data_IF_878317987743
#
_entry.id   IF_878317987743
#
_cell.length_a   1.000
_cell.length_b   1.000
_cell.length_c   1.000
_cell.angle_alpha   90.00
_cell.angle_beta   90.00
_cell.angle_gamma   90.00
#
_symmetry.space_group_name_H-M   'P 1'
#
loop_
_entity.id
_entity.type
_entity.pdbx_description
1 polymer ?
#
# COMPACT_ATOMS: atom_id res chain seq x y z
N UNK A 1 26.15 11.11 2.42
CA UNK A 1 27.32 11.63 2.11
C UNK A 1 27.74 12.31 2.80
N UNK A 2 29.04 12.59 3.33
CA UNK A 2 29.91 12.74 4.70
C UNK A 2 30.60 14.31 4.31
N UNK A 3 31.04 14.21 2.87
CA UNK A 3 31.84 15.72 2.02
C UNK A 3 31.70 16.66 2.32
N UNK A 4 30.04 17.24 2.18
CA UNK A 4 29.71 18.85 2.43
C UNK A 4 29.96 19.18 3.87
N UNK A 5 29.89 18.56 4.65
CA UNK A 5 29.84 18.38 6.74
C UNK A 5 31.58 18.37 7.08
N UNK A 6 32.17 17.74 6.54
CA UNK A 6 33.39 17.00 7.54
C UNK A 6 34.30 16.56 6.28
N UNK A 7 34.58 17.55 5.18
CA UNK A 7 35.36 17.12 4.11
C UNK A 7 36.76 16.03 4.47
N UNK A 8 37.73 17.15 5.33
CA UNK A 8 38.67 15.90 5.66
C UNK A 8 38.37 14.72 6.19
N UNK A 9 37.62 14.62 6.50
CA UNK A 9 37.28 13.20 7.02
C UNK A 9 36.41 12.18 5.91
N UNK A 10 35.97 13.12 5.47
CA UNK A 10 35.24 12.30 3.73
C UNK A 10 36.80 11.70 3.07
N UNK A 11 37.37 12.68 2.38
CA UNK A 11 38.52 12.48 1.85
C UNK A 11 39.67 10.93 2.57
N UNK A 12 39.87 11.20 3.68
CA UNK A 12 40.81 10.66 4.60
C UNK A 12 40.10 8.74 4.57
N UNK A 13 38.72 8.75 4.56
CA UNK A 13 38.43 7.48 3.96
C UNK A 13 38.08 6.96 2.73
N UNK A 14 37.93 7.89 1.72
CA UNK A 14 37.73 7.95 0.58
C UNK A 14 39.35 7.35 0.13
N UNK A 15 40.04 7.77 0.60
CA UNK A 15 41.47 7.75 -0.02
C UNK A 15 41.79 6.21 0.89
N UNK A 16 41.44 5.73 1.85
CA UNK A 16 41.73 4.17 2.54
C UNK A 16 41.06 3.27 1.65
N UNK A 17 39.55 3.86 1.23
CA UNK A 17 38.73 2.79 0.37
C UNK A 17 39.37 2.44 -0.81
N UNK A 18 40.46 3.19 -1.42
CA UNK A 18 41.36 2.95 -2.38
C UNK A 18 40.96 4.42 -3.51
N UNK A 19 40.23 5.22 -2.90
CA UNK A 19 40.01 6.20 -3.94
C UNK A 19 41.20 7.04 -4.33
N UNK A 20 40.78 7.43 -5.79
CA UNK A 20 42.19 7.93 -6.39
C UNK A 20 42.31 9.18 -6.85
N UNK A 21 40.78 10.17 -7.11
CA UNK A 21 40.75 11.64 -6.58
C UNK A 21 39.92 11.90 -5.47
N UNK A 22 40.21 13.54 -5.42
CA UNK A 22 39.14 13.87 -4.20
C UNK A 22 37.41 14.00 -3.80
N UNK A 23 37.05 13.44 -3.19
CA UNK A 23 35.85 12.84 -3.28
C UNK A 23 34.72 14.08 -3.30
N UNK A 24 35.57 15.36 -3.05
CA UNK A 24 34.86 16.45 -3.69
C UNK A 24 34.70 16.42 -5.20
N UNK A 25 35.73 16.07 -5.41
CA UNK A 25 35.49 16.09 -7.81
C UNK A 25 34.92 14.50 -7.83
N UNK A 26 34.84 13.73 -7.34
CA UNK A 26 34.20 12.92 -7.31
C UNK A 26 32.63 13.59 -7.58
N UNK A 27 32.55 13.02 -9.07
CA UNK A 27 31.40 12.81 -9.75
C UNK A 27 30.34 12.19 -9.49
N UNK A 28 29.21 12.34 -8.58
CA UNK A 28 28.31 10.93 -8.19
C UNK A 28 27.61 11.06 -9.76
N UNK A 29 27.26 10.17 -10.27
CA UNK A 29 27.14 9.91 -11.70
C UNK A 29 25.26 9.85 -10.98
N UNK A 30 24.49 10.68 -12.31
CA UNK A 30 23.17 10.53 -11.55
C UNK A 30 22.42 9.72 -11.48
N UNK A 31 22.44 8.53 -10.00
CA UNK A 31 21.78 7.20 -9.89
C UNK A 31 20.17 6.96 -10.95
N UNK A 32 20.50 6.59 -11.88
CA UNK A 32 18.88 6.55 -12.54
C UNK A 32 18.33 5.81 -11.17
N UNK A 33 17.05 6.23 -11.05
CA UNK A 33 15.92 5.88 -10.12
C UNK A 33 15.74 4.67 -11.20
N UNK A 34 16.15 3.41 -10.37
CA UNK A 34 15.79 2.46 -10.75
C UNK A 34 14.60 1.76 -10.68
N UNK A 35 13.80 0.99 -11.67
CA UNK A 35 12.36 0.64 -11.34
C UNK A 35 12.21 0.13 -10.30
N UNK A 36 13.24 -0.66 -9.24
CA UNK A 36 13.35 -1.46 -8.15
C UNK A 36 13.29 -0.29 -7.20
N UNK A 37 14.03 0.55 -7.28
CA UNK A 37 13.68 1.59 -6.40
C UNK A 37 12.78 2.26 -6.24
N UNK A 38 11.52 2.57 -7.20
CA UNK A 38 10.85 3.08 -7.08
C UNK A 38 9.90 2.02 -5.87
N UNK A 39 9.65 1.31 -6.53
CA UNK A 39 9.37 -0.04 -5.62
C UNK A 39 9.23 -0.41 -4.28
N UNK A 40 10.64 0.05 -3.94
CA UNK A 40 11.28 0.07 -2.17
C UNK A 40 10.98 1.26 -1.75
N UNK A 41 10.72 2.48 -2.27
CA UNK A 41 10.03 3.54 -1.99
C UNK A 41 8.62 3.43 -1.73
N UNK A 42 7.73 2.97 -2.74
CA UNK A 42 6.47 2.91 -2.54
C UNK A 42 5.87 1.71 -1.03
N UNK A 43 6.80 0.74 -1.15
CA UNK A 43 6.90 -0.19 0.15
C UNK A 43 7.23 0.90 1.18
N UNK A 44 8.23 1.32 1.59
CA UNK A 44 8.31 1.74 2.83
C UNK A 44 7.08 3.03 2.94
N UNK A 45 6.70 3.68 1.80
CA UNK A 45 5.60 4.77 2.25
C UNK A 45 4.22 3.93 2.48
N UNK A 46 4.23 2.60 1.84
CA UNK A 46 2.88 2.05 2.52
C UNK A 46 3.08 1.54 3.71
N UNK A 47 4.01 1.43 4.19
CA UNK A 47 4.55 0.76 5.70
C UNK A 47 4.28 1.69 6.44
N UNK A 48 4.91 2.98 6.50
CA UNK A 48 4.71 4.18 7.08
C UNK A 48 3.29 4.58 6.80
N UNK A 49 2.36 4.41 6.22
CA UNK A 49 0.55 4.74 6.47
C UNK A 49 -0.33 3.91 6.49
N UNK A 50 0.68 2.74 6.90
CA UNK A 50 -0.42 1.60 7.45
C UNK A 50 0.25 1.41 9.09
N UNK A 51 1.48 1.73 9.51
CA UNK A 51 1.86 2.07 10.90
C UNK A 51 0.89 3.59 11.64
N UNK A 52 0.87 4.46 10.61
CA UNK A 52 0.13 5.92 11.30
C UNK A 52 -1.55 5.74 11.20
N UNK A 53 -2.14 4.86 10.37
CA UNK A 53 -3.56 4.62 10.11
C UNK A 53 -3.53 3.82 11.94
N UNK A 54 -2.90 2.47 11.75
CA UNK A 54 -3.04 1.71 12.90
C UNK A 54 -2.94 2.11 14.34
N UNK A 55 -1.65 3.26 14.30
CA UNK A 55 -1.63 4.21 15.71
C UNK A 55 -3.09 5.04 15.43
N UNK A 56 -3.82 5.59 14.49
CA UNK A 56 -5.42 6.51 14.82
C UNK A 56 -6.16 5.28 15.37
N UNK A 57 -6.29 4.12 14.86
CA UNK A 57 -7.61 2.56 15.02
C UNK A 57 -7.37 2.49 16.40
N UNK A 58 -6.14 2.49 16.87
CA UNK A 58 -5.73 1.83 18.45
C UNK A 58 -6.00 3.24 19.08
N UNK A 59 -5.69 4.59 18.53
CA UNK A 59 -6.25 5.39 20.00
C UNK A 59 -8.02 5.72 19.74
N UNK A 60 -8.29 5.08 18.80
CA UNK A 60 -10.09 5.19 18.72
C UNK A 60 -10.36 4.27 19.71
N UNK A 61 -9.92 2.90 19.47
CA UNK A 61 -10.15 1.65 20.02
C UNK A 61 -9.80 1.62 21.61
N UNK A 62 -8.30 2.22 21.88
CA UNK A 62 -8.53 2.56 23.37
C UNK A 62 -9.53 3.59 24.35
N UNK A 63 -10.02 4.09 23.24
CA UNK A 63 -11.21 5.32 24.40
C UNK A 63 -12.42 4.06 24.91
N UNK A 64 -12.63 3.22 24.31
CA UNK A 64 -13.78 2.38 24.26
C UNK A 64 -13.54 1.51 25.07
N UNK A 65 -12.34 0.20 25.09
CA UNK A 65 -11.76 -0.72 25.69
C UNK A 65 -11.40 -0.37 27.13
N UNK A 66 -11.87 -1.38 28.13
CA UNK A 66 -11.10 -1.09 29.52
C UNK A 66 -10.49 -2.51 29.72
N UNK A 67 -9.73 -3.06 28.66
CA UNK A 67 -8.74 -3.96 28.57
C UNK A 67 -7.60 -2.83 27.53
N UNK A 68 -6.25 -3.66 28.22
CA UNK A 68 -4.89 -2.99 27.62
C UNK A 68 -5.51 -3.91 25.91
N UNK A 69 -4.90 -2.89 24.56
CA UNK A 69 -4.81 -3.71 23.33
C UNK A 69 -3.70 -3.93 23.57
N UNK A 70 -3.48 -5.47 22.57
CA UNK A 70 -2.49 -6.33 22.89
C UNK A 70 -2.22 -6.69 21.48
N UNK A 71 -2.99 -6.79 20.35
CA UNK A 71 -3.14 -7.96 19.19
C UNK A 71 -3.72 -6.62 18.08
N UNK A 72 -2.98 -6.53 17.44
CA UNK A 72 -3.55 -5.76 15.30
C UNK A 72 -3.77 -7.21 14.53
N UNK A 73 -5.11 -6.78 14.31
CA UNK A 73 -5.28 -8.06 13.33
C UNK A 73 -5.38 -7.27 11.92
N UNK A 74 -5.05 -7.69 10.77
CA UNK A 74 -5.23 -6.36 9.55
C UNK A 74 -5.16 -7.33 8.31
N UNK A 75 -6.62 -6.87 7.80
CA UNK A 75 -7.60 -7.66 6.72
C UNK A 75 -6.89 -6.96 5.62
N UNK A 76 -6.23 -7.76 4.52
CA UNK A 76 -5.89 -7.20 3.12
C UNK A 76 -6.79 -7.32 2.55
N UNK A 77 -7.11 -7.04 1.00
CA UNK A 77 -7.79 -6.64 -0.13
C UNK A 77 -7.87 -8.21 -0.73
N UNK A 78 -9.52 -8.26 -1.13
CA UNK A 78 -9.44 -9.81 -1.83
C UNK A 78 -9.08 -9.73 -3.54
N UNK A 79 -8.37 -10.69 -3.57
CA UNK A 79 -7.92 -10.71 -4.98
C UNK A 79 -8.77 -9.98 -6.39
N UNK A 80 -9.97 -10.13 -6.49
CA UNK A 80 -10.80 -9.64 -7.10
C UNK A 80 -11.04 -8.24 -6.96
N UNK A 81 -10.82 -7.35 -5.98
CA UNK A 81 -10.87 -6.17 -5.96
C UNK A 81 -9.71 -5.99 -5.96
N UNK A 82 -8.20 -5.82 -5.96
CA UNK A 82 -6.93 -5.94 -6.99
C UNK A 82 -6.99 -6.05 -8.47
N UNK A 83 -7.75 -7.10 -8.63
CA UNK A 83 -8.14 -7.16 -10.32
C UNK A 83 -8.97 -6.22 -10.89
N UNK A 84 -10.25 -5.67 -10.31
CA UNK A 84 -10.95 -4.59 -10.27
C UNK A 84 -10.07 -2.87 -10.50
N UNK A 85 -8.99 -2.64 -9.73
CA UNK A 85 -8.33 -1.84 -9.55
C UNK A 85 -7.63 -1.63 -10.82
N UNK A 86 -6.42 -3.15 -10.86
CA UNK A 86 -5.82 -2.99 -12.05
C UNK A 86 -6.57 -2.64 -13.02
N UNK A 87 -7.43 -3.51 -13.79
CA UNK A 87 -8.02 -3.15 -14.70
C UNK A 87 -8.35 -1.58 -14.92
N UNK A 88 -9.12 -0.93 -14.04
CA UNK A 88 -9.44 0.49 -13.80
C UNK A 88 -8.25 1.00 -13.94
N UNK A 89 -7.15 0.99 -13.89
CA UNK A 89 -5.69 1.81 -14.18
C UNK A 89 -5.31 1.64 -15.52
N UNK A 90 -5.64 0.22 -15.95
CA UNK A 90 -5.55 0.16 -17.43
C UNK A 90 -6.20 1.33 -18.30
N UNK A 91 -7.34 0.77 -17.99
CA UNK A 91 -8.55 1.79 -19.17
C UNK A 91 -8.46 3.31 -18.62
N UNK A 92 -7.77 3.60 -17.80
CA UNK A 92 -8.00 5.13 -16.96
C UNK A 92 -6.86 5.80 -18.30
N UNK A 93 -5.56 4.82 -18.64
CA UNK A 93 -4.77 5.60 -19.78
C UNK A 93 -5.05 5.61 -21.36
N UNK A 94 -6.42 4.74 -21.82
CA UNK A 94 -7.34 4.67 -22.84
C UNK A 94 -8.03 5.85 -22.89
N UNK A 95 -7.96 6.92 -21.61
CA UNK A 95 -9.08 7.84 -21.86
C UNK A 95 -11.11 6.93 -21.91
N UNK A 96 -11.38 5.81 -20.88
CA UNK A 96 -11.92 5.11 -21.00
C UNK A 96 -13.22 6.37 -19.83
N UNK A 97 -14.34 6.18 -20.80
CA UNK A 97 -15.35 6.40 -19.94
C UNK A 97 -16.34 5.64 -19.04
N UNK A 98 -16.04 5.45 -17.86
CA UNK A 98 -16.27 4.63 -16.64
C UNK A 98 -17.57 5.17 -16.62
N UNK A 99 -18.50 5.67 -17.22
CA UNK A 99 -19.68 6.02 -16.46
C UNK A 99 -20.59 5.54 -17.50
N UNK A 100 -20.43 5.82 -18.78
CA UNK A 100 -21.12 5.05 -19.72
C UNK A 100 -20.72 3.91 -20.15
N UNK A 101 -19.38 3.20 -20.47
CA UNK A 101 -18.76 1.85 -20.85
C UNK A 101 -18.46 1.05 -19.82
N UNK A 102 -18.07 1.31 -18.53
CA UNK A 102 -17.64 0.50 -17.76
C UNK A 102 -18.62 -0.99 -17.07
N UNK A 103 -20.17 -0.54 -16.84
CA UNK A 103 -20.83 -1.84 -16.82
C UNK A 103 -20.50 -2.65 -17.61
N UNK A 104 -20.94 -2.24 -18.96
CA UNK A 104 -20.59 -3.01 -20.21
C UNK A 104 -19.24 -3.90 -20.45
N UNK A 105 -18.02 -3.32 -20.00
CA UNK A 105 -17.01 -3.42 -19.88
C UNK A 105 -16.90 -4.82 -18.63
N UNK A 106 -17.16 -4.30 -17.49
CA UNK A 106 -17.34 -5.89 -16.24
C UNK A 106 -17.86 -6.79 -17.11
N UNK A 107 -19.26 -6.40 -17.23
CA UNK A 107 -19.62 -7.95 -17.77
C UNK A 107 -19.20 -8.47 -18.88
N UNK A 108 -17.96 -8.05 -19.71
CA UNK A 108 -17.40 -8.81 -20.40
C UNK A 108 -16.01 -9.69 -20.59
N UNK A 109 -15.64 -9.20 -18.75
CA UNK A 109 -14.84 -9.64 -18.35
C UNK A 109 -15.53 -11.37 -17.69
N UNK A 110 -14.88 -12.16 -17.89
CA UNK A 110 -15.44 -13.40 -17.59
C UNK A 110 -14.68 -13.73 -16.27
N UNK A 111 -13.73 -12.81 -15.57
CA UNK A 111 -12.90 -13.17 -14.34
C UNK A 111 -13.89 -13.86 -13.18
N UNK A 112 -15.01 -12.71 -12.90
CA UNK A 112 -15.75 -13.13 -11.93
C UNK A 112 -16.62 -13.78 -11.66
N UNK A 113 -17.56 -14.60 -10.81
CA UNK A 113 -18.33 -15.40 -10.50
C UNK A 113 -19.15 -14.09 -9.90
N UNK A 114 -20.05 -12.98 -11.01
CA UNK A 114 -20.97 -12.19 -10.90
C UNK A 114 -22.19 -12.16 -10.59
N UNK A 115 -22.67 -13.53 -10.15
CA UNK A 115 -23.90 -13.62 -9.78
C UNK A 115 -23.87 -13.44 -8.23
N UNK A 116 -22.77 -14.07 -7.81
CA UNK A 116 -22.62 -13.96 -6.41
C UNK A 116 -21.98 -12.24 -5.40
N UNK A 117 -21.31 -12.10 -6.24
CA UNK A 117 -20.66 -10.66 -6.23
C UNK A 117 -21.52 -9.41 -6.62
N UNK A 118 -21.99 -9.86 -7.45
CA UNK A 118 -22.69 -8.35 -8.62
C UNK A 118 -23.16 -6.72 -7.69
N UNK A 119 -22.62 -7.23 -6.29
CA UNK A 119 -23.67 -5.90 -6.09
C UNK A 119 -22.05 -5.00 -5.78
N UNK A 120 -21.46 -6.09 -4.85
CA UNK A 120 -19.77 -5.53 -4.53
C UNK A 120 -18.83 -5.27 -6.08
N UNK A 121 -18.93 -5.88 -6.55
CA UNK A 121 -18.16 -5.72 -7.88
C UNK A 121 -18.58 -3.94 -8.59
N UNK A 122 -20.42 -3.79 -8.49
CA UNK A 122 -20.25 -2.37 -8.63
C UNK A 122 -20.10 -1.33 -8.03
N UNK A 123 -20.03 -1.84 -6.62
CA UNK A 123 -19.91 -0.54 -5.96
C UNK A 123 -18.46 -0.35 -5.75
N UNK A 124 -17.84 -1.13 -5.89
CA UNK A 124 -16.12 -1.47 -5.55
C UNK A 124 -15.84 -0.53 -7.15
N UNK A 125 -16.26 -1.08 -8.43
CA UNK A 125 -15.59 -0.62 -9.57
C UNK A 125 -16.14 0.89 -9.42
N UNK A 126 -16.94 1.33 -8.99
CA UNK A 126 -17.46 2.74 -9.24
C UNK A 126 -16.65 3.57 -8.07
N UNK A 127 -16.28 3.19 -6.89
CA UNK A 127 -15.35 3.64 -5.96
C UNK A 127 -13.87 3.99 -6.53
N UNK A 128 -13.43 3.31 -7.34
CA UNK A 128 -12.22 3.26 -7.85
C UNK A 128 -12.07 4.37 -9.23
N UNK A 129 -13.48 3.97 -10.34
CA UNK A 129 -13.51 4.85 -11.21
C UNK A 129 -13.95 6.54 -10.87
N UNK A 130 -15.20 6.28 -10.79
CA UNK A 130 -16.40 7.37 -10.77
C UNK A 130 -15.92 8.12 -9.34
N UNK A 131 -15.98 7.50 -8.49
CA UNK A 131 -16.00 7.71 -7.14
C UNK A 131 -17.63 9.10 -6.66
N UNK A 132 -18.08 9.71 -5.55
CA UNK A 132 -19.20 10.21 -5.79
C UNK A 132 -19.07 11.11 -6.07
N UNK A 133 -20.46 12.43 -5.36
CA UNK A 133 -20.30 13.79 -5.88
C UNK A 133 -19.11 14.60 -5.28
N UNK A 134 -18.57 14.32 -3.83
CA UNK A 134 -17.92 14.59 -3.51
C UNK A 134 -16.35 14.69 -3.29
N UNK A 135 -15.97 13.36 -3.73
CA UNK A 135 -14.83 12.46 -3.86
C UNK A 135 -14.54 11.77 -4.91
N UNK A 136 -13.77 12.25 -5.49
CA UNK A 136 -13.14 11.23 -6.83
C UNK A 136 -12.84 9.73 -6.48
N UNK A 137 -12.62 9.15 -7.62
CA UNK A 137 -12.36 7.65 -7.89
C UNK A 137 -11.02 7.68 -7.89
N UNK A 138 -10.63 6.38 -7.06
CA UNK A 138 -9.40 5.87 -5.89
C UNK A 138 -8.71 6.18 -7.12
N UNK A 139 -8.36 5.77 -8.15
CA UNK A 139 -7.58 5.41 -9.09
C UNK A 139 -6.69 6.89 -8.89
N UNK A 140 -7.66 8.25 -9.46
CA UNK A 140 -6.78 9.51 -9.27
C UNK A 140 -6.45 9.97 -8.40
N UNK A 141 -6.71 9.59 -7.10
CA UNK A 141 -5.72 9.75 -5.79
C UNK A 141 -4.84 8.81 -5.37
N UNK A 142 -4.51 8.33 -6.54
CA UNK A 142 -3.26 7.28 -5.92
C UNK A 142 -2.17 7.93 -6.47
N UNK A 143 -0.53 8.06 -6.30
CA UNK A 143 0.40 8.11 -6.32
C UNK A 143 1.17 7.30 -7.20
N UNK A 144 2.14 7.73 -8.05
CA UNK A 144 2.47 6.62 -9.22
C UNK A 144 3.33 5.64 -8.52
N UNK A 145 3.53 5.83 -7.15
CA UNK A 145 3.76 4.90 -6.27
C UNK A 145 3.20 3.73 -5.50
N UNK A 146 2.21 4.29 -5.48
CA UNK A 146 0.72 3.47 -5.18
C UNK A 146 0.51 2.96 -6.64
N UNK A 147 -0.02 3.20 -7.62
CA UNK A 147 -0.07 2.60 -9.07
C UNK A 147 0.67 1.48 -9.21
N UNK A 148 2.50 1.86 -9.22
CA UNK A 148 3.42 0.61 -8.83
C UNK A 148 2.75 -0.67 -8.29
N UNK A 149 2.69 -0.44 -7.23
CA UNK A 149 2.15 -1.33 -6.57
C UNK A 149 1.35 -2.11 -6.83
N UNK A 150 0.06 -1.63 -7.36
CA UNK A 150 -1.11 -2.26 -7.68
C UNK A 150 -1.06 -2.96 -8.83
N UNK A 151 -0.32 -1.90 -9.92
CA UNK A 151 0.04 -2.99 -10.82
C UNK A 151 1.10 -4.17 -11.16
N UNK A 152 1.49 -4.43 -10.09
CA UNK A 152 2.59 -5.61 -9.49
C UNK A 152 2.10 -6.73 -8.56
N UNK A 153 0.36 -6.16 -8.45
CA UNK A 153 0.03 -7.49 -7.64
C UNK A 153 0.25 -7.87 -6.49
N UNK A 154 1.14 -6.62 -6.16
CA UNK A 154 1.49 -6.72 -4.34
C UNK A 154 1.02 -7.27 -3.25
N UNK A 155 1.88 -8.05 -3.00
CA UNK A 155 1.39 -9.17 -1.92
C UNK A 155 1.40 -8.65 -0.47
N UNK A 156 0.54 -7.83 -0.07
CA UNK A 156 -0.04 -6.94 0.92
C UNK A 156 0.18 -7.60 2.54
N UNK A 157 -1.02 -8.81 2.04
CA UNK A 157 -0.67 -9.70 3.65
C UNK A 157 0.43 -10.86 4.08
N UNK A 158 1.46 -10.81 3.02
CA UNK A 158 2.75 -11.36 3.16
C UNK A 158 3.91 -10.41 3.79
N UNK A 159 3.75 -9.32 2.80
CA UNK A 159 4.77 -8.20 3.17
C UNK A 159 4.68 -7.20 4.64
N UNK A 160 3.21 -7.22 5.12
CA UNK A 160 3.00 -6.88 6.12
C UNK A 160 2.61 -7.90 7.78
N UNK A 161 3.32 -9.19 6.85
CA UNK A 161 3.56 -10.64 8.15
C UNK A 161 5.31 -10.19 7.95
N UNK A 162 5.91 -10.27 7.30
CA UNK A 162 7.57 -10.19 7.09
C UNK A 162 8.02 -9.22 7.79
N UNK A 163 6.85 -8.41 7.80
CA UNK A 163 7.36 -6.83 9.05
C UNK A 163 6.59 -7.07 10.05
N UNK A 164 5.82 -7.69 10.33
CA UNK A 164 5.20 -7.72 11.91
C UNK A 164 5.66 -7.30 13.14
N UNK A 165 6.98 -7.85 13.23
CA UNK A 165 7.59 -7.52 14.37
C UNK A 165 8.28 -5.96 14.34
N UNK A 166 8.26 -5.39 13.53
CA UNK A 166 8.73 -4.09 13.34
C UNK A 166 7.35 -3.20 13.50
N UNK A 167 6.09 -3.39 12.53
CA UNK A 167 5.04 -2.81 13.00
C UNK A 167 4.48 -3.46 14.63
N UNK A 168 4.65 -4.05 15.33
CA UNK A 168 4.25 -4.33 16.59
C UNK A 168 4.66 -3.42 17.50
N UNK A 169 6.43 -3.55 17.11
CA UNK A 169 7.32 -2.93 18.50
C UNK A 169 6.71 -0.86 17.90
N UNK A 170 6.57 -1.12 16.65
CA UNK A 170 6.25 0.65 16.51
C UNK A 170 4.54 0.95 17.09
N UNK A 171 4.09 0.16 16.92
CA UNK A 171 2.57 0.57 17.63
C UNK A 171 2.80 -0.04 19.53
N UNK A 172 3.89 -0.25 20.25
CA UNK A 172 3.45 -0.95 21.38
C UNK A 172 2.52 -1.65 21.47
N UNK A 173 2.97 -3.27 20.89
CA UNK A 173 1.93 -4.38 20.69
C UNK A 173 2.37 -5.30 20.59
N UNK A 174 1.93 -6.41 21.51
CA UNK A 174 2.49 -8.03 21.46
C UNK A 174 2.68 -8.44 20.09
N UNK A 175 1.62 -8.31 19.49
CA UNK A 175 1.71 -9.33 17.99
C UNK A 175 0.91 -8.54 16.96
N UNK A 176 1.44 -8.64 15.63
CA UNK A 176 0.82 -8.11 14.84
C UNK A 176 0.10 -8.99 13.79
N UNK A 177 -1.27 -9.81 13.20
CA UNK A 177 -1.35 -10.64 11.93
C UNK A 177 -1.82 -9.75 11.01
N UNK A 178 -1.41 -10.42 9.79
CA UNK A 178 -1.94 -10.21 8.60
C UNK A 178 -2.71 -11.49 8.18
N UNK A 179 -4.18 -11.24 6.99
CA UNK A 179 -4.41 -12.31 6.39
C UNK A 179 -4.82 -11.89 5.00
N UNK A 180 -5.30 -12.43 4.18
CA UNK A 180 -5.81 -12.09 3.11
C UNK A 180 -7.70 -12.64 3.47
N UNK A 181 -8.44 -11.45 2.60
CA UNK A 181 -9.96 -11.88 3.32
C UNK A 181 -10.10 -13.39 2.75
N UNK A 182 -10.91 -13.87 3.78
CA UNK A 182 -11.84 -15.45 3.52
C UNK A 182 -10.55 -16.40 4.17
N UNK A 183 -9.16 -16.14 4.55
CA UNK A 183 -8.42 -16.82 5.09
C UNK A 183 -8.28 -16.72 7.28
N UNK A 184 -8.96 -15.80 7.43
CA UNK A 184 -8.83 -15.21 9.36
C UNK A 184 -10.44 -15.13 9.64
N UNK A 185 -10.45 -15.09 10.97
CA UNK A 185 -11.62 -14.46 11.44
C UNK A 185 -11.86 -13.12 10.93
N UNK A 186 -12.74 -12.59 10.55
CA UNK A 186 -13.00 -11.57 9.96
C UNK A 186 -13.58 -10.68 11.72
N UNK A 187 -12.64 -10.37 12.39
CA UNK A 187 -12.89 -9.55 13.74
C UNK A 187 -13.57 -8.23 13.20
N UNK A 188 -14.03 -8.00 13.90
CA UNK A 188 -15.35 -6.38 13.74
C UNK A 188 -15.78 -6.32 12.79
N UNK A 189 -15.83 -7.32 11.30
CA UNK A 189 -16.29 -6.60 9.78
C UNK A 189 -15.39 -5.86 9.29
N UNK A 190 -14.17 -6.11 9.16
CA UNK A 190 -12.92 -5.53 8.78
C UNK A 190 -12.68 -5.77 7.26
N UNK A 191 -13.24 -7.24 6.77
CA UNK A 191 -13.09 -7.57 5.84
C UNK A 191 -13.68 -6.90 4.62
N UNK A 192 -15.15 -6.73 4.67
CA UNK A 192 -15.86 -5.58 3.84
C UNK A 192 -15.46 -4.31 3.19
N UNK A 193 -14.42 -4.19 4.64
CA UNK A 193 -14.17 -2.69 4.19
C UNK A 193 -12.62 -2.36 3.16
N UNK A 194 -11.91 -3.56 3.31
CA UNK A 194 -10.43 -3.63 3.20
C UNK A 194 -10.96 -3.21 1.80
N UNK A 195 -10.26 -2.63 0.77
CA UNK A 195 -9.69 -2.09 -0.41
C UNK A 195 -7.78 -2.24 -0.87
N UNK A 196 -7.53 -2.17 -2.21
CA UNK A 196 -6.21 -2.41 -1.89
C UNK A 196 -5.23 -1.04 -1.81
N UNK A 197 -4.21 -1.75 -1.07
CA UNK A 197 -3.77 -0.36 -0.29
C UNK A 197 -4.09 0.34 0.84
N UNK A 198 -5.35 -0.14 1.10
CA UNK A 198 -6.26 0.11 2.19
C UNK A 198 -6.89 -1.25 3.35
N UNK A 199 -6.08 -1.87 3.95
CA UNK A 199 -6.45 -2.26 4.43
C UNK A 199 -7.55 -2.27 5.97
N UNK A 200 -8.33 -3.46 6.36
CA UNK A 200 -9.17 -3.27 7.27
C UNK A 200 -8.22 -3.68 8.44
N UNK A 201 -8.29 -3.07 9.11
CA UNK A 201 -7.38 -3.01 10.91
C UNK A 201 -8.59 -2.85 12.19
N UNK A 202 -8.14 -4.04 12.86
CA UNK A 202 -8.95 -4.13 13.97
C UNK A 202 -7.39 -4.65 15.42
N UNK A 203 -8.10 -3.93 16.71
CA UNK A 203 -7.54 -4.32 17.69
C UNK A 203 -8.24 -5.20 18.66
N UNK A 204 -7.44 -6.12 19.63
CA UNK A 204 -8.10 -7.08 20.36
C UNK A 204 -6.99 -6.65 21.61
#
# INVERSE_FOLDING_TARGET
MMAPATPHIAEEFWLEMGGQEMVSEYIIEEVSKLEDDIIHIAKEEYLRDLIDSSRNVKGLASRHSEVPLSKCIIQTSPKWKNDIAITALSLSSENFDFKRNGMGYLKSLEIFDLEKLRGEVIQTWQSFTVGNKKIRGKINTWTEEEKCLINLRFNESEFINDNAEFIANALSIESVFSYDVGEGDDVAGKARVSSPLNPGIAFI
#
